data_IF_958107555589
#
_entry.id   IF_958107555589
#
_cell.length_a   1.000
_cell.length_b   1.000
_cell.length_c   1.000
_cell.angle_alpha   90.00
_cell.angle_beta   90.00
_cell.angle_gamma   90.00
#
_symmetry.space_group_name_H-M   'P 1'
#
loop_
_entity.id
_entity.type
_entity.pdbx_description
1 polymer ?
#
# COMPACT_ATOMS: atom_id res chain seq x y z
N UNK A 1 18.32 10.30 30.63
CA UNK A 1 18.25 11.78 30.48
C UNK A 1 17.08 12.17 30.37
N UNK A 2 17.05 13.39 30.67
CA UNK A 2 15.75 14.31 30.49
C UNK A 2 15.60 15.19 29.65
N UNK A 3 14.63 15.09 28.72
CA UNK A 3 14.47 15.99 27.60
C UNK A 3 12.98 17.20 28.25
N UNK A 4 13.50 18.43 27.79
CA UNK A 4 12.54 19.58 28.08
C UNK A 4 11.78 20.17 27.38
N UNK A 5 11.13 21.15 27.25
CA UNK A 5 10.91 22.32 26.45
C UNK A 5 11.54 23.47 27.35
N UNK A 6 12.56 24.16 26.47
CA UNK A 6 13.01 25.77 26.97
C UNK A 6 14.33 25.47 28.18
N UNK A 7 14.61 26.20 28.28
CA UNK A 7 16.13 26.78 28.80
C UNK A 7 15.49 26.85 30.57
N UNK A 8 14.40 27.30 30.97
CA UNK A 8 13.82 27.64 32.66
C UNK A 8 13.98 26.52 32.97
N UNK A 9 13.16 25.14 32.26
CA UNK A 9 13.30 23.86 33.05
C UNK A 9 14.52 22.95 32.88
N UNK A 10 15.43 22.98 31.91
CA UNK A 10 16.58 22.21 31.85
C UNK A 10 17.69 23.23 33.01
N UNK A 11 17.46 24.67 33.64
CA UNK A 11 18.45 24.88 34.48
C UNK A 11 17.82 24.62 35.77
N UNK A 12 16.24 24.31 35.75
CA UNK A 12 15.79 23.82 37.05
C UNK A 12 16.18 22.87 37.54
N UNK A 13 15.86 21.50 36.66
CA UNK A 13 16.80 20.08 36.25
C UNK A 13 18.02 20.38 36.48
N UNK A 14 19.30 20.92 36.24
CA UNK A 14 19.78 21.03 36.65
C UNK A 14 20.53 21.83 38.25
N UNK A 15 19.91 22.80 38.47
CA UNK A 15 20.22 23.30 39.90
C UNK A 15 19.99 21.87 40.67
N UNK A 16 18.83 20.83 40.34
CA UNK A 16 18.52 19.86 41.60
C UNK A 16 20.00 18.87 40.88
N UNK A 17 20.77 18.76 40.10
CA UNK A 17 21.98 17.99 39.62
C UNK A 17 20.87 17.18 38.68
N UNK A 18 19.56 17.01 38.21
CA UNK A 18 19.23 15.86 37.24
C UNK A 18 19.44 16.39 36.02
N UNK A 19 20.46 15.18 35.29
CA UNK A 19 20.79 15.12 33.92
C UNK A 19 19.23 15.69 32.58
N UNK A 20 19.55 16.78 31.79
CA UNK A 20 18.62 17.43 30.92
C UNK A 20 19.12 18.43 30.18
N UNK A 21 18.51 17.90 28.73
CA UNK A 21 18.37 18.96 27.83
C UNK A 21 17.60 19.37 27.34
N UNK A 22 17.73 20.77 26.99
CA UNK A 22 16.37 21.87 26.59
C UNK A 22 16.12 21.84 25.24
N UNK A 23 14.90 21.38 24.74
CA UNK A 23 14.49 21.29 23.38
C UNK A 23 14.23 23.07 22.89
N UNK A 24 14.59 23.82 21.91
CA UNK A 24 13.99 25.08 21.89
C UNK A 24 13.13 25.65 21.22
N UNK A 25 12.00 25.14 22.01
CA UNK A 25 10.36 24.94 21.44
C UNK A 25 10.33 23.27 20.80
N UNK A 26 8.90 23.50 21.07
CA UNK A 26 8.30 21.92 20.85
C UNK A 26 8.71 21.62 19.36
N UNK A 27 8.25 22.48 18.29
CA UNK A 27 8.21 22.47 16.93
C UNK A 27 9.41 22.20 16.39
N UNK A 28 10.53 22.52 17.30
CA UNK A 28 11.98 22.54 16.59
C UNK A 28 13.04 20.84 16.94
N UNK A 29 12.41 19.65 17.26
CA UNK A 29 13.09 19.02 17.53
C UNK A 29 13.44 18.46 16.24
N UNK A 30 14.77 17.66 15.89
CA UNK A 30 15.36 17.03 14.91
C UNK A 30 15.79 16.09 15.07
N UNK A 31 15.78 14.79 14.06
CA UNK A 31 15.87 13.75 14.76
C UNK A 31 17.98 13.36 14.26
N UNK A 32 18.25 14.36 13.99
CA UNK A 32 19.86 14.35 13.78
C UNK A 32 20.47 14.24 15.62
N UNK A 33 19.59 15.31 16.45
CA UNK A 33 19.57 15.53 17.94
C UNK A 33 19.66 14.17 18.61
N UNK A 34 19.13 13.26 17.98
CA UNK A 34 19.06 11.35 18.37
C UNK A 34 20.87 10.94 18.78
N UNK A 35 21.54 11.54 18.39
CA UNK A 35 23.16 11.49 17.95
C UNK A 35 23.32 11.76 19.47
N UNK A 36 23.26 12.57 19.85
CA UNK A 36 23.08 13.38 21.24
C UNK A 36 22.62 12.48 22.68
N UNK A 37 22.22 11.33 22.67
CA UNK A 37 21.39 10.65 23.26
C UNK A 37 21.81 8.86 23.28
N UNK A 38 22.89 8.72 22.14
CA UNK A 38 23.17 7.62 21.78
C UNK A 38 24.98 7.12 23.15
N UNK A 39 24.01 5.81 23.44
CA UNK A 39 24.17 5.08 25.06
C UNK A 39 23.72 5.31 26.09
N UNK A 40 22.91 6.35 25.85
CA UNK A 40 21.64 6.28 27.03
C UNK A 40 20.42 5.69 27.16
N UNK A 41 20.43 4.73 27.99
CA UNK A 41 19.11 3.35 28.00
C UNK A 41 17.99 3.85 28.31
N UNK A 42 17.19 4.74 28.88
CA UNK A 42 16.58 5.88 29.00
C UNK A 42 16.30 6.99 29.04
N UNK A 43 15.27 7.57 27.60
CA UNK A 43 15.28 9.06 27.39
C UNK A 43 14.15 9.10 27.94
N UNK A 44 14.41 9.88 29.07
CA UNK A 44 12.42 10.59 29.51
C UNK A 44 12.60 12.16 28.90
N UNK A 45 10.85 12.38 28.35
CA UNK A 45 10.33 13.39 27.84
C UNK A 45 9.53 13.82 28.72
N UNK A 46 9.50 15.23 28.93
CA UNK A 46 8.47 15.76 29.52
C UNK A 46 7.56 16.38 28.70
N UNK A 47 6.20 16.06 29.37
CA UNK A 47 5.27 16.25 27.86
C UNK A 47 4.08 17.25 28.45
N UNK A 48 4.12 18.52 28.46
CA UNK A 48 3.57 19.58 28.84
C UNK A 48 1.82 19.11 28.38
N UNK A 49 0.92 19.98 29.06
CA UNK A 49 -0.68 19.88 29.18
C UNK A 49 -1.46 21.02 27.89
N UNK A 50 -0.24 20.96 26.96
CA UNK A 50 -0.87 21.82 25.90
C UNK A 50 -0.42 21.27 24.43
N UNK A 51 -0.57 22.26 23.47
CA UNK A 51 0.02 21.79 22.00
C UNK A 51 1.32 21.75 21.75
N UNK A 52 2.04 22.14 22.51
CA UNK A 52 3.18 22.61 22.57
C UNK A 52 3.66 20.99 22.86
N UNK A 53 3.51 20.31 23.97
CA UNK A 53 3.26 19.10 24.37
C UNK A 53 3.28 17.81 23.47
N UNK A 54 2.16 18.23 22.63
CA UNK A 54 1.54 17.39 21.78
C UNK A 54 2.23 17.02 20.44
N UNK A 55 3.14 18.19 20.38
CA UNK A 55 3.78 18.28 18.69
C UNK A 55 4.87 17.62 19.44
N UNK A 56 5.75 18.07 20.46
CA UNK A 56 6.85 17.23 21.13
C UNK A 56 6.45 15.63 20.85
N UNK A 57 5.57 15.56 21.99
CA UNK A 57 5.41 14.11 21.41
C UNK A 57 5.33 13.55 20.49
N UNK A 58 4.69 13.72 19.48
CA UNK A 58 4.23 13.47 18.12
C UNK A 58 5.92 13.46 17.15
N UNK A 59 6.80 14.34 17.66
CA UNK A 59 7.77 14.16 16.85
C UNK A 59 9.21 13.18 17.54
N UNK A 60 8.89 13.39 19.33
CA UNK A 60 10.21 12.21 19.73
C UNK A 60 9.63 10.50 19.31
N UNK A 61 8.30 10.64 19.06
CA UNK A 61 7.61 9.31 19.08
C UNK A 61 7.84 8.49 17.74
N UNK A 62 8.25 9.48 16.66
CA UNK A 62 8.32 9.10 14.65
C UNK A 62 10.09 9.02 14.83
N UNK A 63 10.58 9.48 15.92
CA UNK A 63 12.31 9.59 15.69
C UNK A 63 12.39 7.66 16.31
N UNK A 64 13.11 6.84 15.29
CA UNK A 64 13.14 5.39 15.69
C UNK A 64 14.84 5.45 16.35
N UNK A 65 15.87 6.30 16.44
CA UNK A 65 16.55 5.97 17.06
C UNK A 65 16.35 6.49 19.03
N UNK A 66 15.50 6.91 19.04
CA UNK A 66 15.00 7.14 20.58
C UNK A 66 14.09 5.92 20.93
N UNK A 67 13.05 5.97 20.00
CA UNK A 67 11.63 5.21 20.17
C UNK A 67 11.45 4.00 21.47
N UNK A 68 11.90 3.61 21.17
CA UNK A 68 12.59 1.97 22.22
C UNK A 68 12.86 2.57 23.48
N UNK A 69 13.73 3.32 23.77
CA UNK A 69 14.23 3.78 24.77
C UNK A 69 13.43 5.07 25.55
N UNK A 70 12.71 5.67 25.08
CA UNK A 70 11.58 7.20 25.10
C UNK A 70 10.43 6.25 26.52
N UNK A 71 10.29 7.10 27.03
CA UNK A 71 9.35 7.63 28.02
C UNK A 71 8.94 8.95 28.18
N UNK A 72 7.36 8.43 28.98
CA UNK A 72 6.64 9.95 28.80
C UNK A 72 6.48 10.44 29.66
N UNK A 73 7.10 11.64 30.42
CA UNK A 73 6.93 11.74 32.12
C UNK A 73 5.82 12.84 32.22
N UNK A 74 4.89 12.61 32.72
CA UNK A 74 4.07 13.68 33.29
C UNK A 74 4.24 14.44 34.70
N UNK A 75 4.05 15.25 35.08
CA UNK A 75 3.97 16.08 36.00
C UNK A 75 3.14 16.67 36.97
N UNK A 76 2.22 15.50 37.01
CA UNK A 76 0.86 15.72 37.37
C UNK A 76 -0.20 17.28 37.00
N UNK A 77 -0.03 18.01 38.67
CA UNK A 77 -1.01 18.97 38.06
C UNK A 77 0.28 20.47 37.75
N UNK A 78 1.41 20.06 37.60
CA UNK A 78 2.45 21.10 37.37
C UNK A 78 2.75 20.88 35.57
N UNK A 79 2.76 21.95 35.25
CA UNK A 79 2.97 21.99 34.05
C UNK A 79 4.12 21.71 33.01
N UNK A 80 5.17 22.01 33.72
CA UNK A 80 6.85 21.79 32.94
C UNK A 80 7.39 21.54 35.14
N UNK A 81 8.48 21.19 34.60
CA UNK A 81 9.53 21.45 35.86
C UNK A 81 10.09 22.64 36.44
N UNK A 82 9.70 23.33 36.05
CA UNK A 82 9.74 25.25 36.67
C UNK A 82 9.04 25.41 37.24
N UNK A 83 7.64 25.19 36.96
CA UNK A 83 6.07 25.42 38.06
C UNK A 83 6.64 24.14 39.27
N UNK A 84 6.60 22.67 39.01
CA UNK A 84 7.05 21.63 39.77
C UNK A 84 7.65 22.75 40.73
N UNK A 85 9.21 22.72 40.77
CA UNK A 85 10.25 23.52 41.21
C UNK A 85 9.63 24.68 42.43
N UNK A 86 8.55 25.79 41.96
CA UNK A 86 8.44 27.19 42.59
C UNK A 86 6.73 26.07 42.98
N UNK A 87 5.96 25.60 43.12
CA UNK A 87 5.24 25.28 43.96
C UNK A 87 5.74 24.47 45.48
N UNK A 88 6.77 23.66 45.52
CA UNK A 88 7.62 23.44 46.78
C UNK A 88 9.01 23.05 46.40
N UNK A 89 9.68 24.21 46.40
CA UNK A 89 11.42 23.87 46.18
C UNK A 89 12.21 22.97 46.86
N UNK A 90 11.58 22.40 48.41
CA UNK A 90 12.24 21.34 49.01
C UNK A 90 11.81 20.28 48.82
N UNK A 91 10.78 19.81 48.32
CA UNK A 91 10.33 18.46 48.08
C UNK A 91 10.60 18.12 46.55
N UNK A 92 11.10 19.34 45.89
CA UNK A 92 10.93 18.91 44.18
C UNK A 92 11.99 17.64 43.90
N UNK A 93 12.96 17.65 44.19
CA UNK A 93 13.93 16.31 44.30
C UNK A 93 13.11 14.91 44.53
N UNK A 94 11.95 15.04 45.66
CA UNK A 94 11.18 13.75 46.04
C UNK A 94 10.24 13.12 45.00
N UNK A 95 9.54 15.18 44.61
CA UNK A 95 8.07 14.43 43.70
C UNK A 95 8.75 14.31 42.01
N UNK A 96 10.27 14.84 41.70
CA UNK A 96 10.49 14.88 40.70
C UNK A 96 11.08 12.92 40.15
N UNK A 97 11.50 12.07 41.39
CA UNK A 97 11.93 10.85 40.88
C UNK A 97 10.73 10.18 41.25
N UNK A 98 9.69 10.59 41.91
CA UNK A 98 8.21 9.92 41.64
C UNK A 98 7.68 10.11 40.22
N UNK A 99 7.41 11.01 39.50
CA UNK A 99 6.87 11.31 38.24
C UNK A 99 8.19 10.16 37.19
N UNK A 100 9.73 10.00 37.49
CA UNK A 100 10.46 9.39 37.06
C UNK A 100 10.04 7.86 37.13
N UNK A 101 9.75 7.29 38.11
CA UNK A 101 9.39 5.97 38.61
C UNK A 101 7.91 5.67 38.01
N UNK A 102 7.23 6.89 37.45
CA UNK A 102 5.84 6.30 36.83
C UNK A 102 6.06 7.02 35.22
N UNK A 103 6.81 7.24 34.72
CA UNK A 103 7.04 7.46 33.42
C UNK A 103 7.05 6.23 32.78
N UNK A 104 6.31 6.09 31.85
CA UNK A 104 5.66 4.95 31.48
C UNK A 104 6.53 4.52 29.89
N UNK A 105 7.37 4.15 29.43
CA UNK A 105 7.85 3.66 28.19
C UNK A 105 6.92 3.39 27.01
N UNK A 106 7.38 4.66 26.02
CA UNK A 106 6.02 4.96 24.64
C UNK A 106 5.38 3.88 24.06
N UNK A 107 6.78 2.31 24.15
CA UNK A 107 6.06 1.43 23.62
C UNK A 107 4.75 1.00 24.06
N UNK A 108 5.11 0.51 25.53
CA UNK A 108 4.29 0.20 26.42
C UNK A 108 2.57 1.22 25.83
N UNK A 109 2.48 2.81 26.21
CA UNK A 109 1.50 3.48 25.87
C UNK A 109 1.29 3.14 24.13
N UNK A 110 1.52 3.05 23.39
CA UNK A 110 1.37 2.70 21.90
C UNK A 110 0.41 1.71 21.57
N UNK A 111 1.33 0.75 22.46
CA UNK A 111 0.55 -1.03 22.45
C UNK A 111 -0.81 -0.61 23.24
N UNK A 112 -0.95 -0.34 23.85
CA UNK A 112 -2.10 0.13 25.00
C UNK A 112 -3.08 1.08 24.33
N UNK A 113 -3.03 1.92 24.05
CA UNK A 113 -3.53 2.93 22.53
C UNK A 113 -4.28 2.31 21.60
N UNK A 114 -3.49 1.17 20.89
CA UNK A 114 -3.56 0.43 20.14
C UNK A 114 -4.39 -0.38 20.32
N UNK A 115 -4.22 -1.48 21.47
CA UNK A 115 -5.20 -2.08 21.40
C UNK A 115 -6.81 -1.51 22.01
N UNK A 116 -6.66 -0.69 22.56
CA UNK A 116 -8.16 0.01 22.98
C UNK A 116 -8.53 0.49 21.56
N UNK A 117 -7.92 1.06 20.78
CA UNK A 117 -8.52 1.30 19.49
C UNK A 117 -8.95 0.36 18.61
N UNK A 118 -8.43 -1.08 18.77
CA UNK A 118 -8.38 -2.31 18.13
C UNK A 118 -9.91 -2.60 18.27
N UNK A 119 -10.01 -2.59 19.82
CA UNK A 119 -11.30 -3.35 20.63
C UNK A 119 -12.53 -2.13 20.36
N UNK A 120 -12.36 -1.23 20.22
CA UNK A 120 -13.57 0.27 19.91
C UNK A 120 -13.72 -0.09 18.72
N UNK A 121 -12.91 -0.11 18.04
CA UNK A 121 -13.21 -0.30 16.41
C UNK A 121 -13.97 -2.29 15.81
N UNK A 122 -13.33 -2.87 16.65
CA UNK A 122 -13.95 -4.37 17.04
C UNK A 122 -15.53 -3.66 16.67
N UNK A 123 -16.26 -3.49 17.75
CA UNK A 123 -17.22 -3.53 18.34
C UNK A 123 -18.04 -2.53 17.26
N UNK A 124 -17.65 -1.79 16.67
CA UNK A 124 -18.17 -1.16 15.50
C UNK A 124 -18.46 -2.11 13.96
N UNK A 125 -17.64 -2.99 13.58
CA UNK A 125 -17.13 -3.30 12.43
C UNK A 125 -17.63 -5.20 12.54
N UNK A 126 -17.74 -5.78 14.01
CA UNK A 126 -17.99 -6.89 13.92
C UNK A 126 -18.63 -7.85 13.32
N UNK A 127 -19.85 -7.38 12.70
CA UNK A 127 -20.81 -7.79 11.91
C UNK A 127 -20.63 -7.59 10.48
N UNK A 128 -19.87 -6.80 9.96
CA UNK A 128 -19.20 -6.66 8.99
C UNK A 128 -18.01 -7.75 8.46
N UNK A 129 -17.49 -8.03 9.59
CA UNK A 129 -15.99 -8.57 9.97
C UNK A 129 -16.51 -10.33 9.50
N UNK A 130 -17.49 -10.53 10.56
CA UNK A 130 -17.98 -11.51 10.22
C UNK A 130 -18.81 -12.14 9.02
N UNK A 131 -18.74 -11.06 8.45
CA UNK A 131 -19.54 -11.17 7.32
C UNK A 131 -18.99 -12.54 6.15
N UNK A 132 -20.11 -13.11 5.47
CA UNK A 132 -19.34 -14.13 4.74
C UNK A 132 -18.93 -13.75 3.11
N UNK A 133 -19.47 -12.57 2.93
CA UNK A 133 -19.34 -12.18 1.05
C UNK A 133 -18.98 -10.44 2.20
N UNK A 134 -17.70 -10.48 2.47
CA UNK A 134 -17.23 -8.61 2.28
C UNK A 134 -17.45 -7.67 1.16
N UNK A 135 -17.04 -8.37 0.27
CA UNK A 135 -16.57 -7.97 -1.26
C UNK A 135 -17.94 -7.49 -1.85
N UNK A 136 -18.83 -8.47 -1.50
CA UNK A 136 -20.27 -8.47 -2.12
C UNK A 136 -21.43 -7.39 -1.20
N UNK A 137 -20.88 -7.45 0.23
CA UNK A 137 -21.80 -6.02 0.58
C UNK A 137 -21.21 -4.94 0.49
N UNK A 138 -19.58 -4.49 0.19
CA UNK A 138 -18.92 -3.47 -0.34
C UNK A 138 -19.54 -2.91 -1.76
N UNK A 139 -19.96 -3.79 -2.55
CA UNK A 139 -20.09 -3.82 -3.87
C UNK A 139 -21.68 -2.92 -4.54
N UNK A 140 -22.49 -4.13 -2.83
CA UNK A 140 -23.86 -3.48 -2.80
C UNK A 140 -23.80 -1.71 -2.32
N UNK A 141 -23.06 -1.65 -1.45
CA UNK A 141 -23.03 -0.02 -0.63
C UNK A 141 -22.22 1.27 -1.31
N UNK A 142 -21.35 0.71 -2.64
CA UNK A 142 -21.00 1.31 -3.03
C UNK A 142 -21.80 1.63 -4.55
N UNK A 143 -22.63 0.98 -5.18
CA UNK A 143 -23.83 1.19 -5.92
C UNK A 143 -25.07 2.08 -5.54
N UNK A 144 -25.06 1.96 -4.26
CA UNK A 144 -25.90 3.22 -3.26
C UNK A 144 -25.16 4.12 -3.66
N UNK A 145 -23.78 4.36 -3.40
CA UNK A 145 -23.31 6.09 -3.74
C UNK A 145 -23.30 6.32 -4.82
N UNK A 146 -23.88 6.14 -5.40
CA UNK A 146 -23.86 6.42 -7.17
C UNK A 146 -22.70 5.93 -7.83
N UNK A 147 -22.18 5.32 -7.63
CA UNK A 147 -20.96 4.18 -8.75
C UNK A 147 -21.69 3.10 -9.62
N UNK A 148 -21.68 3.06 -10.44
CA UNK A 148 -22.57 2.43 -11.44
C UNK A 148 -21.60 1.19 -12.02
N UNK A 149 -21.71 0.14 -12.26
CA UNK A 149 -21.42 -0.78 -13.40
C UNK A 149 -19.90 -0.99 -13.20
N UNK A 150 -19.13 -0.27 -12.31
CA UNK A 150 -17.62 -0.39 -12.28
C UNK A 150 -17.58 -1.70 -10.35
N UNK A 151 -18.17 -2.29 -10.09
CA UNK A 151 -18.51 -3.34 -9.28
C UNK A 151 -16.73 -3.96 -9.22
N UNK A 152 -16.75 -4.56 -10.60
CA UNK A 152 -15.15 -5.15 -10.36
C UNK A 152 -13.94 -4.73 -10.08
N UNK A 153 -14.08 -3.50 -11.00
CA UNK A 153 -12.61 -2.31 -10.61
C UNK A 153 -12.89 -2.52 -8.96
N UNK A 154 -14.21 -1.62 -8.39
CA UNK A 154 -14.15 -1.28 -7.25
C UNK A 154 -14.32 -2.35 -6.35
N UNK A 155 -14.06 -3.68 -6.44
CA UNK A 155 -13.59 -4.67 -5.31
C UNK A 155 -12.32 -5.02 -5.98
N UNK A 156 -11.47 -4.95 -6.79
CA UNK A 156 -9.95 -4.96 -6.69
C UNK A 156 -9.28 -3.84 -6.02
N UNK A 157 -9.73 -1.95 -6.10
CA UNK A 157 -9.59 -1.50 -5.63
C UNK A 157 -9.47 -1.50 -4.06
N UNK A 158 -10.01 -1.70 -3.70
CA UNK A 158 -10.39 -1.66 -1.86
C UNK A 158 -9.62 -2.75 -1.97
N UNK A 159 -9.59 -4.51 -2.31
CA UNK A 159 -8.71 -5.46 -2.03
C UNK A 159 -7.11 -4.67 -2.24
N UNK A 160 -7.22 -4.07 -3.10
CA UNK A 160 -5.80 -3.48 -3.24
C UNK A 160 -5.03 -2.72 -1.96
N UNK A 161 -6.11 -1.69 -1.38
CA UNK A 161 -5.77 -0.76 -0.22
C UNK A 161 -5.97 -1.65 0.88
N UNK A 162 -6.50 -2.91 1.13
CA UNK A 162 -6.30 -3.64 2.22
C UNK A 162 -5.17 -4.28 1.82
N UNK A 163 -4.56 -4.92 1.15
CA UNK A 163 -3.32 -5.50 0.62
C UNK A 163 -2.23 -3.86 1.16
N UNK A 164 -2.43 -3.24 1.62
CA UNK A 164 -1.25 -2.26 2.31
C UNK A 164 -0.29 -3.03 3.94
N UNK A 165 -1.19 -3.77 4.31
CA UNK A 165 -1.26 -4.57 5.96
C UNK A 165 0.08 -5.97 5.15
N UNK A 166 -0.22 -5.86 4.17
CA UNK A 166 1.33 -6.94 3.86
C UNK A 166 2.87 -6.54 3.10
N UNK A 167 3.74 -7.34 3.30
CA UNK A 167 4.96 -6.99 2.96
C UNK A 167 5.05 -6.29 1.09
N UNK A 168 4.09 -7.04 0.98
CA UNK A 168 3.99 -6.25 -0.83
C UNK A 168 2.52 -5.81 -1.24
N UNK A 169 2.02 -5.08 -1.19
CA UNK A 169 1.14 -4.40 -1.60
C UNK A 169 0.94 -4.75 -2.93
N UNK A 170 -0.14 -4.94 -3.50
CA UNK A 170 -0.37 -4.80 -4.84
C UNK A 170 -0.93 -3.82 -5.96
N UNK A 171 0.05 -2.88 -6.50
CA UNK A 171 -0.14 -1.64 -6.88
C UNK A 171 -0.98 -1.62 -8.28
N UNK A 172 -2.13 -0.29 -8.48
CA UNK A 172 -2.95 -0.60 -9.83
C UNK A 172 -2.64 0.74 -10.25
N UNK A 173 -2.58 0.48 -11.76
CA UNK A 173 -3.06 1.45 -12.46
C UNK A 173 -4.40 1.40 -13.34
N UNK A 174 -5.23 2.26 -13.15
CA UNK A 174 -6.40 2.72 -13.65
C UNK A 174 -6.51 3.73 -15.19
N UNK A 175 -6.59 2.50 -15.91
CA UNK A 175 -6.93 3.58 -17.41
C UNK A 175 -8.35 3.65 -18.12
N UNK A 176 -8.69 4.96 -18.87
CA UNK A 176 -9.56 4.76 -19.21
C UNK A 176 -9.36 6.33 -20.11
N UNK A 177 -10.64 6.91 -21.11
CA UNK A 177 -10.41 8.10 -21.49
C UNK A 177 -10.46 9.01 -20.40
N UNK A 178 -10.11 10.39 -21.01
CA UNK A 178 -10.42 11.58 -20.26
C UNK A 178 -12.17 11.50 -19.64
N UNK A 179 -12.56 11.77 -18.78
CA UNK A 179 -14.35 11.79 -18.03
C UNK A 179 -15.01 10.17 -17.89
N UNK A 180 -13.93 9.04 -18.42
CA UNK A 180 -14.14 8.08 -18.01
C UNK A 180 -14.64 7.19 -16.17
N UNK A 181 -14.81 8.80 -15.64
CA UNK A 181 -14.77 8.21 -14.22
C UNK A 181 -13.97 7.48 -13.52
N UNK A 182 -12.70 7.55 -13.85
CA UNK A 182 -11.39 6.79 -13.28
C UNK A 182 -11.36 7.36 -11.39
N UNK A 183 -11.56 8.67 -11.34
CA UNK A 183 -11.32 9.37 -10.22
C UNK A 183 -12.48 9.01 -9.54
N UNK A 184 -13.42 9.16 -9.96
CA UNK A 184 -14.43 9.22 -9.34
C UNK A 184 -15.06 7.55 -8.63
N UNK A 185 -14.40 6.68 -9.30
CA UNK A 185 -14.03 5.02 -8.83
C UNK A 185 -12.92 5.10 -7.69
N UNK A 186 -12.13 5.77 -8.05
CA UNK A 186 -11.30 5.52 -6.55
C UNK A 186 -11.60 6.85 -5.42
N UNK A 187 -12.12 7.94 -5.52
CA UNK A 187 -12.49 8.52 -4.80
C UNK A 187 -13.57 7.98 -3.65
N UNK A 188 -14.71 7.33 -4.37
CA UNK A 188 -15.94 6.48 -3.81
C UNK A 188 -15.39 5.19 -3.49
N UNK A 189 -14.24 4.57 -3.56
CA UNK A 189 -13.76 3.40 -2.67
C UNK A 189 -13.35 3.52 -2.01
N UNK A 190 -12.14 5.05 -2.17
CA UNK A 190 -11.30 5.88 -0.34
C UNK A 190 -12.42 5.90 0.38
N UNK A 191 -13.88 6.38 0.25
CA UNK A 191 -14.80 6.73 0.85
C UNK A 191 -14.88 6.00 1.95
N UNK A 192 -14.81 4.25 1.53
CA UNK A 192 -14.84 3.04 2.62
C UNK A 192 -12.97 2.60 3.54
N UNK A 193 -12.37 3.72 2.99
CA UNK A 193 -10.98 3.24 4.04
C UNK A 193 -10.62 4.40 4.48
N UNK A 194 -9.94 4.37 6.23
CA UNK A 194 -10.26 5.40 6.98
C UNK A 194 -8.91 6.56 5.87
N UNK A 195 -8.77 7.73 6.45
CA UNK A 195 -7.92 9.11 5.78
C UNK A 195 -6.28 8.60 6.12
N UNK A 196 -5.95 7.16 7.25
CA UNK A 196 -4.67 6.73 7.48
C UNK A 196 -3.84 6.11 6.85
N UNK A 197 -5.22 5.24 5.87
CA UNK A 197 -5.26 4.06 5.38
C UNK A 197 -4.48 4.71 3.59
N UNK A 198 -4.34 5.56 3.19
CA UNK A 198 -3.96 6.72 2.04
C UNK A 198 -3.35 8.00 1.94
N UNK A 199 -2.46 8.60 1.28
CA UNK A 199 -1.89 9.84 0.77
C UNK A 199 -2.41 10.25 -0.67
N UNK A 200 -3.44 10.72 -0.73
CA UNK A 200 -3.90 11.15 -2.05
C UNK A 200 -3.31 12.32 -2.51
N UNK A 201 -2.79 12.65 -3.79
CA UNK A 201 -2.12 13.36 -4.40
C UNK A 201 -2.84 13.91 -5.77
N UNK A 202 -3.35 15.18 -6.37
CA UNK A 202 -3.52 15.48 -7.70
C UNK A 202 -2.72 15.21 -8.59
N UNK A 203 -1.42 15.81 -8.32
CA UNK A 203 -0.09 16.24 -8.75
C UNK A 203 0.71 15.83 -8.14
N UNK A 204 2.47 15.36 -8.32
CA UNK A 204 3.40 15.67 -7.60
C UNK A 204 4.28 15.58 -8.87
N UNK A 205 5.40 16.64 -7.73
CA UNK A 205 6.42 16.95 -8.31
C UNK A 205 7.78 15.66 -8.48
N UNK A 206 8.73 15.77 -9.66
CA UNK A 206 9.67 14.49 -9.21
C UNK A 206 10.34 14.35 -7.87
N UNK A 207 10.58 15.57 -7.43
CA UNK A 207 11.31 15.65 -6.11
C UNK A 207 10.39 15.41 -5.06
N UNK A 208 8.93 15.05 -4.85
CA UNK A 208 8.31 15.01 -3.61
C UNK A 208 8.01 13.65 -2.88
N UNK A 209 7.98 12.85 -4.06
CA UNK A 209 8.49 11.49 -3.02
C UNK A 209 9.61 11.29 -2.56
N UNK A 210 10.89 12.13 -2.73
CA UNK A 210 11.99 12.04 -1.92
C UNK A 210 12.10 12.84 -0.72
N UNK A 211 11.35 13.88 -0.91
CA UNK A 211 11.37 15.13 0.18
C UNK A 211 10.67 15.61 1.02
N UNK A 212 9.43 14.76 0.79
CA UNK A 212 7.95 14.67 1.53
C UNK A 212 7.97 14.54 2.99
N UNK A 213 7.41 14.98 4.22
CA UNK A 213 7.74 14.09 5.59
C UNK A 213 6.48 13.34 5.68
N UNK A 214 5.68 13.06 4.66
CA UNK A 214 4.21 12.72 4.68
C UNK A 214 5.06 11.14 5.07
N UNK A 215 4.68 9.84 6.55
CA UNK A 215 4.43 8.55 6.15
C UNK A 215 3.56 7.90 5.53
N UNK A 216 4.57 7.43 4.52
CA UNK A 216 3.41 5.86 3.22
C UNK A 216 4.12 4.99 3.48
N UNK A 217 4.83 4.38 5.18
CA UNK A 217 4.50 3.02 5.21
C UNK A 217 3.07 2.41 5.51
N UNK A 218 2.88 1.34 4.78
CA UNK A 218 1.55 0.25 5.20
C UNK A 218 0.37 1.62 4.53
N UNK A 219 0.64 2.40 3.87
CA UNK A 219 -0.54 3.14 3.40
C UNK A 219 -0.41 3.35 1.71
N UNK A 220 -1.34 3.65 0.72
CA UNK A 220 -1.16 3.86 -0.37
C UNK A 220 -1.04 5.22 -0.96
N UNK A 221 -0.33 5.26 -2.07
CA UNK A 221 0.26 6.56 -2.57
C UNK A 221 -0.93 6.79 -3.63
N UNK A 222 -2.25 7.26 -3.35
CA UNK A 222 -2.92 7.61 -4.72
C UNK A 222 -2.50 8.97 -5.90
N UNK A 223 -2.13 8.81 -7.18
CA UNK A 223 -2.28 10.08 -7.93
C UNK A 223 -2.95 9.72 -9.09
N UNK A 224 -3.76 10.95 -9.06
CA UNK A 224 -4.62 10.93 -10.17
C UNK A 224 -4.14 12.21 -10.91
N UNK A 225 -4.12 11.00 -12.10
CA UNK A 225 -3.06 11.44 -13.51
C UNK A 225 -1.64 11.25 -13.45
N UNK A 226 -1.28 10.11 -14.23
CA UNK A 226 0.22 9.98 -14.45
C UNK A 226 0.83 10.87 -15.04
N UNK A 227 0.30 12.04 -15.60
CA UNK A 227 0.68 12.79 -16.71
C UNK A 227 2.12 13.87 -15.82
N UNK A 228 2.05 13.95 -14.74
CA UNK A 228 3.19 14.47 -13.49
C UNK A 228 3.95 13.72 -12.90
N UNK A 229 3.76 12.24 -13.80
CA UNK A 229 5.10 11.27 -13.12
C UNK A 229 5.97 11.04 -14.43
N UNK A 230 6.02 11.46 -15.66
CA UNK A 230 6.90 11.55 -16.78
C UNK A 230 8.67 11.57 -16.28
N UNK A 231 8.81 12.56 -15.71
CA UNK A 231 10.71 12.72 -14.96
C UNK A 231 11.22 11.37 -14.82
N UNK A 232 12.38 10.97 -14.84
CA UNK A 232 12.80 9.36 -14.81
C UNK A 232 13.17 9.61 -13.29
N UNK A 233 13.42 10.78 -12.84
CA UNK A 233 13.52 10.60 -11.85
C UNK A 233 12.41 10.00 -10.80
N UNK A 234 11.35 10.68 -10.66
CA UNK A 234 9.94 10.06 -10.14
C UNK A 234 9.52 8.77 -10.22
N UNK A 235 9.80 8.54 -11.57
CA UNK A 235 10.02 7.01 -12.43
C UNK A 235 10.67 5.76 -11.75
N UNK A 236 11.94 6.46 -11.48
CA UNK A 236 12.99 5.39 -10.33
C UNK A 236 12.31 5.71 -9.00
N UNK A 237 12.52 6.57 -8.59
CA UNK A 237 12.04 6.36 -7.11
C UNK A 237 10.87 5.48 -7.09
N UNK A 238 9.96 6.09 -7.49
CA UNK A 238 8.72 5.12 -7.48
C UNK A 238 8.65 3.71 -7.64
N UNK A 239 9.55 3.26 -8.45
CA UNK A 239 10.28 1.86 -8.71
C UNK A 239 10.66 1.32 -7.80
N UNK A 240 11.43 1.97 -7.32
CA UNK A 240 12.48 1.52 -5.23
C UNK A 240 11.77 1.25 -4.17
N UNK A 241 10.36 2.17 -4.81
CA UNK A 241 9.69 1.94 -3.60
C UNK A 241 8.48 1.00 -3.60
N UNK A 242 7.80 0.58 -5.47
CA UNK A 242 7.45 -0.52 -5.08
C UNK A 242 8.05 -1.77 -5.45
N UNK A 243 9.19 -1.77 -5.62
CA UNK A 243 10.15 -3.20 -6.37
C UNK A 243 10.77 -3.46 -4.33
N UNK A 244 11.15 -2.58 -3.47
CA UNK A 244 12.41 -2.75 -2.64
C UNK A 244 11.91 -2.25 -0.99
N UNK A 245 10.64 -1.94 -1.33
CA UNK A 245 9.51 -1.73 0.02
C UNK A 245 10.21 -0.09 0.70
N UNK A 246 11.47 0.10 0.21
CA UNK A 246 11.75 1.80 0.26
C UNK A 246 12.44 2.16 -0.76
N UNK A 247 12.83 3.62 -0.17
CA UNK A 247 13.40 5.03 -1.01
C UNK A 247 14.57 4.95 -0.52
N UNK A 248 16.01 4.85 -0.83
CA UNK A 248 17.03 5.61 -0.58
C UNK A 248 18.21 6.26 -1.13
N UNK A 249 18.25 7.39 -1.08
CA UNK A 249 18.33 8.09 -2.40
C UNK A 249 19.58 9.21 -1.65
N UNK A 250 20.52 9.26 -1.99
CA UNK A 250 22.04 10.08 -1.42
C UNK A 250 21.80 11.74 -2.65
N UNK A 251 21.67 12.92 -2.07
CA UNK A 251 21.72 14.19 -2.79
C UNK A 251 23.11 14.83 -1.90
N UNK A 252 23.45 15.85 -2.60
CA UNK A 252 23.69 17.17 -1.91
C UNK A 252 23.08 18.10 -1.79
N UNK A 253 23.33 18.47 -0.24
CA UNK A 253 22.91 19.72 0.45
C UNK A 253 23.58 20.89 0.44
N UNK A 254 23.51 22.33 0.10
CA UNK A 254 24.35 23.39 0.56
C UNK A 254 23.68 23.79 1.79
N UNK A 255 24.96 23.68 2.58
CA UNK A 255 24.79 24.27 4.23
C UNK A 255 25.57 25.75 4.11
N UNK A 256 25.89 26.44 5.26
CA UNK A 256 26.90 27.00 5.96
C UNK A 256 27.79 26.69 6.36
N UNK A 257 28.64 25.60 6.17
CA UNK A 257 29.67 24.91 6.47
C UNK A 257 29.78 24.40 4.54
N UNK A 258 29.21 24.38 3.60
CA UNK A 258 29.84 23.93 2.33
C UNK A 258 28.94 22.71 1.98
N UNK A 259 29.09 22.22 0.72
CA UNK A 259 28.57 21.04 0.23
C UNK A 259 28.45 19.49 0.62
N UNK A 260 27.33 19.42 1.65
CA UNK A 260 27.33 17.99 2.28
C UNK A 260 26.64 16.87 1.32
N UNK A 261 26.95 15.76 1.63
CA UNK A 261 26.12 14.73 1.39
C UNK A 261 24.52 14.36 2.25
N UNK A 262 23.78 14.51 1.84
CA UNK A 262 22.72 14.04 2.41
C UNK A 262 21.62 12.66 1.91
N UNK A 263 21.05 11.53 3.07
CA UNK A 263 20.72 10.62 2.38
C UNK A 263 19.39 10.96 2.85
N UNK A 264 18.53 10.87 1.77
CA UNK A 264 16.93 10.31 2.43
C UNK A 264 16.33 8.79 2.20
N UNK A 265 15.96 8.75 3.54
CA UNK A 265 15.17 7.88 3.59
C UNK A 265 14.03 7.87 3.32
N UNK A 266 13.31 7.07 2.55
CA UNK A 266 11.23 6.77 2.81
C UNK A 266 11.16 5.43 2.79
N UNK A 267 10.57 4.84 4.13
CA UNK A 267 10.24 3.41 4.15
C UNK A 267 8.55 3.26 3.99
N UNK A 268 8.69 1.87 3.49
CA UNK A 268 7.67 1.22 2.85
C UNK A 268 7.11 0.18 4.06
N UNK A 269 6.79 -0.96 3.33
CA UNK A 269 5.97 -1.03 2.04
C UNK A 269 4.42 -0.18 2.47
N UNK A 270 4.69 0.60 0.98
CA UNK A 270 3.71 1.12 0.04
C UNK A 270 2.99 0.63 -1.12
N UNK A 271 2.10 0.77 -0.93
CA UNK A 271 1.30 0.75 -2.63
C UNK A 271 0.82 1.84 -3.49
N UNK A 272 0.35 1.59 -4.80
CA UNK A 272 0.02 3.17 -5.70
C UNK A 272 -1.19 2.59 -6.56
N UNK A 273 -2.35 3.91 -6.30
CA UNK A 273 -2.94 3.85 -7.25
C UNK A 273 -2.59 4.66 -7.92
N UNK A 274 -2.50 4.46 -9.34
CA UNK A 274 -2.33 6.22 -10.01
C UNK A 274 -3.61 5.89 -11.36
N UNK A 275 -4.57 6.66 -11.49
CA UNK A 275 -5.48 7.18 -12.93
C UNK A 275 -4.59 7.38 -13.95
N UNK A 276 -4.73 6.80 -15.34
CA UNK A 276 -4.01 7.07 -16.57
C UNK A 276 -5.05 7.54 -17.52
N UNK A 277 -4.42 8.21 -18.62
CA UNK A 277 -5.82 8.48 -19.88
C UNK A 277 -4.51 7.71 -21.00
N UNK A 278 -3.30 7.34 -20.84
CA UNK A 278 -2.19 6.96 -21.49
C UNK A 278 -2.31 5.51 -21.79
N UNK A 279 -2.49 4.95 -22.88
CA UNK A 279 -2.31 3.69 -23.49
C UNK A 279 -1.70 3.06 -22.68
N UNK A 280 -0.15 4.12 -23.24
CA UNK A 280 1.31 3.05 -22.40
C UNK A 280 2.18 3.91 -21.62
N UNK A 281 2.10 3.13 -19.91
CA UNK A 281 3.17 3.68 -19.50
C UNK A 281 4.75 3.29 -19.68
N UNK A 282 5.72 4.03 -18.86
CA UNK A 282 6.73 3.41 -18.97
C UNK A 282 6.91 1.96 -18.80
N UNK A 283 7.53 1.24 -19.91
CA UNK A 283 7.68 -0.29 -20.12
C UNK A 283 8.02 -0.83 -18.73
N UNK A 284 8.95 -0.64 -18.18
CA UNK A 284 9.41 -0.87 -16.77
C UNK A 284 8.65 -1.05 -15.65
N UNK A 285 7.56 0.22 -15.24
CA UNK A 285 6.48 0.28 -14.25
C UNK A 285 5.53 -0.42 -14.67
N UNK A 286 5.17 -0.64 -16.35
CA UNK A 286 3.89 -1.48 -16.90
C UNK A 286 3.92 -3.04 -16.41
N UNK A 287 5.11 -3.16 -15.74
CA UNK A 287 5.30 -4.67 -15.05
C UNK A 287 5.05 -4.81 -13.70
N UNK A 288 5.23 -3.86 -12.34
CA UNK A 288 4.71 -3.68 -11.37
C UNK A 288 3.39 -3.45 -11.12
N UNK A 289 2.31 -2.80 -11.74
CA UNK A 289 1.42 -2.42 -11.99
C UNK A 289 0.34 -3.38 -12.20
N UNK A 290 -0.63 -3.83 -11.58
CA UNK A 290 -1.75 -4.62 -12.15
C UNK A 290 -2.86 -3.38 -12.90
N UNK A 291 -3.20 -3.58 -14.03
CA UNK A 291 -3.87 -2.73 -14.70
C UNK A 291 -5.51 -3.11 -15.22
N UNK A 292 -6.41 -1.98 -14.58
CA UNK A 292 -7.41 -2.10 -14.88
C UNK A 292 -8.00 -1.05 -15.97
N UNK A 293 -8.57 -1.26 -16.54
CA UNK A 293 -9.51 -0.34 -17.52
C UNK A 293 -10.72 0.26 -17.21
N UNK A 294 -11.57 1.12 -17.14
CA UNK A 294 -12.80 1.33 -16.82
C UNK A 294 -13.81 1.14 -17.94
N UNK A 295 -14.63 0.87 -17.94
CA UNK A 295 -15.76 0.37 -19.39
C UNK A 295 -16.24 1.76 -19.74
N UNK A 296 -15.88 1.79 -21.05
CA UNK A 296 -16.34 2.63 -22.23
C UNK A 296 -17.38 1.73 -22.81
N UNK A 297 -18.62 1.50 -22.64
CA UNK A 297 -19.47 1.33 -23.81
C UNK A 297 -20.70 1.88 -23.69
N UNK A 298 -21.37 2.02 -24.68
CA UNK A 298 -23.04 2.56 -24.94
C UNK A 298 -23.94 2.42 -23.41
N UNK A 299 -23.92 1.13 -23.13
CA UNK A 299 -24.28 0.90 -22.25
C UNK A 299 -24.28 1.08 -20.61
N UNK A 300 -22.91 1.19 -20.54
CA UNK A 300 -21.99 1.67 -19.14
C UNK A 300 -22.62 2.82 -19.08
N UNK A 301 -22.57 4.25 -20.45
CA UNK A 301 -22.73 5.51 -19.87
C UNK A 301 -24.06 5.71 -19.82
N UNK A 302 -25.15 4.66 -20.31
CA UNK A 302 -26.87 4.58 -20.08
C UNK A 302 -26.93 4.26 -18.96
N UNK A 303 -25.98 3.49 -17.78
CA UNK A 303 -26.28 3.50 -16.30
C UNK A 303 -25.98 4.61 -15.36
N UNK A 304 -24.86 5.03 -15.96
CA UNK A 304 -23.84 6.02 -15.26
C UNK A 304 -24.96 7.20 -15.39
N UNK A 305 -25.35 7.60 -16.99
CA UNK A 305 -26.43 8.93 -16.47
C UNK A 305 -27.99 8.43 -15.61
N UNK A 306 -28.12 7.19 -16.01
CA UNK A 306 -29.57 6.99 -15.13
C UNK A 306 -28.99 7.32 -13.24
N UNK A 307 -28.40 7.23 -12.99
CA UNK A 307 -27.62 6.99 -11.37
C UNK A 307 -26.88 8.61 -11.35
N UNK A 308 -26.92 9.19 -12.17
CA UNK A 308 -26.63 10.50 -11.72
C UNK A 308 -28.04 11.54 -11.98
N UNK A 309 -29.01 11.33 -12.91
CA UNK A 309 -30.53 11.84 -13.09
C UNK A 309 -31.04 11.36 -11.50
N UNK A 310 -30.83 9.90 -11.16
CA UNK A 310 -31.59 9.93 -9.59
C UNK A 310 -31.17 10.77 -8.40
N UNK A 311 -30.23 11.36 -8.54
CA UNK A 311 -29.37 12.07 -7.46
C UNK A 311 -29.13 11.27 -6.15
N UNK A 312 -28.78 10.16 -6.98
CA UNK A 312 -28.05 8.79 -5.47
C UNK A 312 -26.87 9.68 -4.60
N UNK A 313 -27.89 10.38 -3.76
CA UNK A 313 -26.30 11.38 -2.86
C UNK A 313 -26.12 10.40 -1.75
N UNK A 314 -24.75 11.22 -1.13
CA UNK A 314 -24.36 10.36 0.01
C UNK A 314 -25.29 10.56 1.49
N UNK A 315 -26.36 10.98 1.06
CA UNK A 315 -27.22 11.62 2.34
C UNK A 315 -27.70 9.68 2.78
N UNK A 316 -27.15 9.64 3.97
CA UNK A 316 -27.71 8.57 4.84
C UNK A 316 -26.59 7.12 4.53
N UNK A 317 -25.18 7.45 3.71
CA UNK A 317 -24.38 6.44 4.05
C UNK A 317 -23.52 6.27 4.83
N UNK A 318 -23.59 5.10 5.92
CA UNK A 318 -22.66 4.91 6.69
C UNK A 318 -21.56 4.31 6.51
N UNK A 319 -20.12 4.90 6.78
CA UNK A 319 -19.06 4.14 6.51
C UNK A 319 -17.89 3.76 7.92
N UNK A 320 -18.77 4.27 8.73
CA UNK A 320 -17.67 4.15 10.05
C UNK A 320 -17.58 2.51 10.45
N UNK A 321 -18.82 1.80 9.95
CA UNK A 321 -18.19 -0.29 9.68
C UNK A 321 -16.95 -0.31 9.14
N UNK A 322 -16.60 -0.06 7.80
CA UNK A 322 -16.01 0.24 6.91
C UNK A 322 -14.53 0.48 7.53
N UNK A 323 -14.46 1.67 7.46
CA UNK A 323 -13.47 2.44 8.36
C UNK A 323 -13.06 1.72 9.64
N UNK A 324 -13.87 1.70 10.94
CA UNK A 324 -13.44 0.54 11.26
C UNK A 324 -13.06 -0.89 11.16
N UNK A 325 -13.32 -1.37 10.14
CA UNK A 325 -13.01 -2.66 9.90
C UNK A 325 -11.23 -2.57 9.43
N UNK A 326 -11.47 -1.60 8.70
CA UNK A 326 -9.15 -1.23 8.32
C UNK A 326 -8.82 -0.90 9.67
N UNK A 327 -9.45 -0.31 10.74
CA UNK A 327 -8.29 -0.13 11.35
C UNK A 327 -8.73 -0.94 12.37
N UNK A 328 -9.65 -2.11 12.67
CA UNK A 328 -9.21 -3.25 13.17
C UNK A 328 -8.05 -4.35 12.47
N UNK A 329 -8.13 -4.17 11.32
CA UNK A 329 -7.42 -5.64 10.10
C UNK A 329 -6.01 -4.37 10.64
N UNK A 330 -5.32 -3.37 11.11
CA UNK A 330 -4.18 -2.46 10.98
C UNK A 330 -3.04 -3.27 12.34
N UNK A 331 -4.25 -3.56 13.43
CA UNK A 331 -3.72 -4.38 14.55
C UNK A 331 -3.61 -5.73 14.44
N UNK A 332 -4.55 -6.57 13.40
CA UNK A 332 -4.57 -8.10 13.32
C UNK A 332 -3.48 -8.49 12.77
N UNK A 333 -3.38 -10.22 12.87
CA UNK A 333 -2.66 -10.74 12.21
C UNK A 333 -2.45 -10.60 10.47
N UNK A 334 -1.73 -10.58 10.19
CA UNK A 334 -0.97 -10.11 9.02
C UNK A 334 -0.37 -11.39 7.87
N UNK A 335 0.24 -12.33 9.10
CA UNK A 335 0.51 -13.34 7.84
C UNK A 335 -0.32 -14.54 7.69
N UNK A 336 -0.49 -14.41 6.52
CA UNK A 336 -0.87 -15.24 5.29
C UNK A 336 -0.24 -16.44 4.89
N UNK A 337 -0.78 -18.00 5.36
CA UNK A 337 -0.29 -18.66 4.74
C UNK A 337 -1.64 -19.59 3.78
N UNK A 338 -0.88 -19.55 2.53
CA UNK A 338 -1.74 -20.41 1.11
C UNK A 338 -1.54 -22.05 1.02
N UNK A 339 -2.30 -22.67 1.49
CA UNK A 339 -1.41 -24.47 1.33
C UNK A 339 -1.59 -25.01 0.05
N UNK A 340 -1.99 -24.16 -0.95
CA UNK A 340 -2.50 -24.46 -1.92
C UNK A 340 -1.34 -23.48 -3.04
N UNK A 341 -0.73 -22.32 -2.70
CA UNK A 341 0.28 -21.69 -3.36
C UNK A 341 1.10 -22.71 -4.38
N UNK A 342 1.82 -23.59 -4.16
CA UNK A 342 2.76 -24.33 -5.31
C UNK A 342 1.81 -24.71 -6.16
N UNK A 343 0.60 -25.70 -5.75
CA UNK A 343 -0.58 -26.20 -6.95
C UNK A 343 -1.12 -25.06 -8.05
N UNK A 344 -1.13 -23.47 -7.60
CA UNK A 344 -1.53 -22.90 -8.47
C UNK A 344 -0.23 -22.34 -9.05
N UNK A 345 0.66 -22.40 -8.73
CA UNK A 345 2.05 -21.88 -9.65
C UNK A 345 2.62 -23.11 -10.87
N UNK A 346 2.21 -24.36 -10.10
CA UNK A 346 2.75 -25.58 -11.11
C UNK A 346 1.55 -25.43 -12.12
N UNK A 347 0.17 -24.95 -12.38
CA UNK A 347 -1.30 -25.27 -13.17
C UNK A 347 -0.40 -23.62 -14.10
N UNK A 348 0.20 -22.98 -13.67
CA UNK A 348 0.14 -21.84 -14.40
C UNK A 348 1.50 -22.30 -15.45
N UNK A 349 0.96 -22.10 -16.87
CA UNK A 349 1.95 -22.66 -17.87
C UNK A 349 3.06 -20.94 -18.12
N UNK A 350 4.62 -21.55 -18.17
CA UNK A 350 5.07 -20.41 -18.20
C UNK A 350 5.63 -19.87 -19.32
N UNK A 351 4.76 -19.46 -20.23
CA UNK A 351 4.99 -19.04 -21.63
C UNK A 351 4.78 -17.32 -21.26
N UNK A 352 5.10 -16.39 -20.56
CA UNK A 352 5.44 -15.36 -20.23
C UNK A 352 6.59 -15.00 -18.58
N UNK A 353 7.75 -14.00 -19.02
CA UNK A 353 8.48 -13.98 -17.92
C UNK A 353 7.87 -12.82 -16.76
N UNK A 354 6.49 -12.33 -17.33
CA UNK A 354 5.44 -11.14 -16.54
C UNK A 354 4.61 -12.11 -15.82
N UNK A 355 4.19 -13.51 -15.82
CA UNK A 355 3.82 -14.26 -15.18
C UNK A 355 4.18 -14.12 -13.88
N UNK A 356 5.18 -14.18 -13.65
CA UNK A 356 6.22 -14.46 -12.03
C UNK A 356 6.16 -13.13 -11.60
N UNK A 357 5.92 -12.25 -11.87
CA UNK A 357 5.12 -11.25 -11.31
C UNK A 357 3.40 -10.98 -11.06
N UNK A 358 2.99 -11.55 -12.48
CA UNK A 358 1.39 -11.14 -12.25
C UNK A 358 0.73 -12.79 -11.36
N UNK A 359 1.76 -13.87 -10.48
CA UNK A 359 1.48 -14.56 -9.47
C UNK A 359 2.08 -14.52 -8.43
N UNK A 360 2.65 -13.67 -8.22
CA UNK A 360 2.85 -12.84 -6.99
C UNK A 360 1.81 -11.71 -6.52
N UNK A 361 1.08 -10.82 -7.87
CA UNK A 361 0.30 -9.93 -7.24
C UNK A 361 -0.93 -10.82 -7.07
N UNK A 362 -1.27 -11.92 -7.72
CA UNK A 362 -2.73 -12.47 -7.70
C UNK A 362 -2.39 -13.30 -5.99
N UNK A 363 -1.74 -13.92 -5.26
CA UNK A 363 -1.16 -14.31 -4.36
C UNK A 363 -1.04 -13.84 -3.14
N UNK A 364 -1.09 -11.90 -3.20
CA UNK A 364 -0.95 -11.16 -2.64
C UNK A 364 -2.29 -10.78 -2.44
N UNK A 365 -3.20 -10.29 -3.49
CA UNK A 365 -4.53 -10.20 -3.67
C UNK A 365 -5.54 -11.89 -2.76
N UNK A 366 -5.06 -12.73 -2.69
CA UNK A 366 -5.37 -14.08 -2.17
C UNK A 366 -5.26 -13.93 -0.40
N UNK A 367 -4.30 -13.38 0.20
CA UNK A 367 -3.46 -12.59 1.26
C UNK A 367 -4.70 -11.93 1.53
N UNK A 368 -4.69 -10.57 0.94
CA UNK A 368 -5.56 -9.67 1.20
C UNK A 368 -6.82 -10.15 1.22
N UNK A 369 -7.54 -10.53 0.43
CA UNK A 369 -9.22 -11.50 0.74
C UNK A 369 -9.28 -12.42 1.72
N UNK A 370 -8.02 -13.26 2.29
CA UNK A 370 -7.94 -14.28 3.46
C UNK A 370 -7.55 -12.87 4.64
N UNK A 371 -7.29 -12.24 4.98
CA UNK A 371 -6.79 -11.18 5.79
C UNK A 371 -8.22 -10.13 5.90
N UNK A 372 -9.23 -9.94 5.26
CA UNK A 372 -10.47 -8.88 5.18
C UNK A 372 -11.18 -10.11 5.77
N UNK A 373 -11.44 -11.83 5.76
CA UNK A 373 -12.08 -12.33 6.11
C UNK A 373 -11.63 -13.05 7.73
N UNK A 374 -10.25 -12.62 7.83
CA UNK A 374 -9.81 -13.42 8.99
C UNK A 374 -10.82 -13.47 10.38
N UNK A 375 -11.41 -12.69 10.63
CA UNK A 375 -12.64 -13.22 11.77
C UNK A 375 -12.86 -14.61 12.06
N UNK A 376 -13.24 -14.88 10.67
CA UNK A 376 -13.41 -16.03 10.46
C UNK A 376 -12.84 -17.38 10.02
N UNK A 377 -11.82 -16.95 9.78
CA UNK A 377 -10.61 -17.87 9.21
C UNK A 377 -9.89 -18.67 10.61
N UNK A 378 -9.83 -20.09 9.75
CA UNK A 378 -8.67 -20.77 10.93
C UNK A 378 -7.43 -19.83 10.76
N UNK A 379 -6.48 -20.43 12.09
CA UNK A 379 -5.32 -19.94 12.00
C UNK A 379 -4.33 -21.14 12.42
N UNK A 380 -2.93 -21.21 11.72
CA UNK A 380 -2.03 -22.73 11.50
C UNK A 380 -1.41 -22.61 13.26
N UNK A 381 -0.51 -23.67 13.77
CA UNK A 381 0.08 -24.08 14.65
C UNK A 381 1.08 -22.69 14.57
N UNK A 382 1.24 -21.70 13.72
CA UNK A 382 2.39 -20.70 14.10
C UNK A 382 1.57 -19.27 14.21
N UNK A 383 -0.05 -19.50 14.31
CA UNK A 383 -0.66 -18.23 14.38
C UNK A 383 -0.96 -17.49 13.34
N UNK A 384 -0.58 -18.05 11.80
CA UNK A 384 -1.30 -17.52 11.15
C UNK A 384 -2.62 -17.61 10.29
N UNK A 385 -2.89 -17.01 9.61
CA UNK A 385 -4.25 -16.90 8.47
C UNK A 385 -4.46 -17.92 7.75
N UNK A 386 -4.89 -18.99 7.49
CA UNK A 386 -5.06 -20.20 6.41
C UNK A 386 -6.02 -19.41 5.42
N UNK A 387 -5.06 -19.23 4.12
CA UNK A 387 -6.11 -18.94 3.01
C UNK A 387 -7.45 -20.00 2.60
N UNK A 388 -7.94 -19.92 2.47
CA UNK A 388 -9.27 -20.87 1.64
C UNK A 388 -9.04 -21.10 0.07
N UNK A 389 -10.06 -21.88 -0.36
CA UNK A 389 -9.98 -22.13 -1.80
C UNK A 389 -10.84 -21.26 -2.09
N UNK A 390 -11.88 -20.36 -1.27
CA UNK A 390 -12.83 -19.80 -1.37
C UNK A 390 -12.56 -18.33 -1.97
N UNK A 391 -11.29 -17.64 -0.85
CA UNK A 391 -10.31 -16.36 -1.23
C UNK A 391 -9.50 -16.31 -2.97
N UNK A 392 -9.20 -17.84 -2.98
CA UNK A 392 -8.98 -18.14 -4.65
C UNK A 392 -10.02 -17.79 -5.23
N UNK A 393 -10.73 -18.42 -5.18
CA UNK A 393 -12.34 -18.18 -6.04
C UNK A 393 -12.32 -16.65 -6.10
N UNK A 394 -12.92 -16.38 -4.82
CA UNK A 394 -13.27 -14.99 -5.03
C UNK A 394 -12.39 -14.31 -6.06
N UNK A 395 -10.70 -14.33 -5.86
CA UNK A 395 -9.80 -13.37 -6.29
C UNK A 395 -9.70 -13.70 -7.78
N UNK A 396 -9.62 -15.12 -8.15
CA UNK A 396 -10.37 -15.63 -9.79
C UNK A 396 -11.08 -14.75 -10.65
N UNK A 397 -12.37 -14.64 -10.11
CA UNK A 397 -13.43 -13.85 -10.82
C UNK A 397 -13.22 -12.57 -10.62
N UNK A 398 -12.49 -11.71 -9.89
CA UNK A 398 -12.05 -10.29 -10.30
C UNK A 398 -10.71 -10.33 -11.15
N UNK A 399 -9.64 -11.65 -11.32
CA UNK A 399 -8.79 -11.03 -12.44
C UNK A 399 -8.16 -11.56 -12.92
N UNK A 400 -9.64 -12.57 -13.50
CA UNK A 400 -9.18 -13.64 -14.90
C UNK A 400 -8.95 -12.94 -16.10
N UNK A 401 -9.66 -12.10 -16.57
CA UNK A 401 -9.34 -11.22 -17.74
C UNK A 401 -8.14 -10.53 -18.00
N UNK A 402 -8.05 -10.33 -16.64
CA UNK A 402 -6.39 -9.37 -16.36
C UNK A 402 -5.57 -10.01 -16.96
N UNK A 403 -5.00 -10.83 -16.68
CA UNK A 403 -3.84 -11.85 -16.40
C UNK A 403 -4.03 -12.27 -18.25
N UNK A 404 -4.85 -12.86 -18.17
CA UNK A 404 -5.05 -13.08 -19.96
C UNK A 404 -4.63 -11.57 -20.61
N UNK A 405 -5.18 -10.81 -20.79
CA UNK A 405 -4.82 -9.17 -21.55
C UNK A 405 -3.29 -9.21 -21.25
N UNK A 406 -2.62 -9.24 -19.85
CA UNK A 406 -1.61 -8.62 -19.39
C UNK A 406 -0.52 -10.11 -20.31
N UNK A 407 -1.19 -10.85 -20.41
CA UNK A 407 0.14 -11.93 -21.09
C UNK A 407 0.06 -11.98 -22.61
N UNK A 408 -1.37 -11.39 -23.13
CA UNK A 408 -1.14 -10.98 -24.45
C UNK A 408 -0.39 -9.80 -24.92
N UNK A 409 -0.54 -8.71 -23.99
CA UNK A 409 0.32 -7.81 -24.22
C UNK A 409 1.76 -8.11 -24.37
N UNK A 410 2.44 -8.97 -23.95
CA UNK A 410 3.56 -9.55 -24.00
C UNK A 410 4.14 -10.22 -24.84
N UNK A 411 3.45 -10.63 -25.61
CA UNK A 411 3.89 -12.07 -26.76
C UNK A 411 3.93 -10.83 -28.34
N UNK A 412 5.23 -11.01 -28.66
CA UNK A 412 5.38 -10.57 -29.57
C UNK A 412 4.34 -10.73 -31.07
N UNK A 413 3.96 -10.11 -31.43
CA UNK A 413 2.85 -9.61 -32.73
C UNK A 413 3.22 -10.70 -33.78
N UNK A 414 4.23 -11.23 -34.43
CA UNK A 414 4.47 -12.32 -34.85
C UNK A 414 4.16 -13.20 -34.31
N UNK A 415 4.43 -14.00 -33.16
CA UNK A 415 4.01 -14.75 -32.34
C UNK A 415 2.90 -15.29 -32.49
N UNK A 416 1.96 -14.04 -31.72
CA UNK A 416 0.52 -13.81 -32.00
C UNK A 416 -0.14 -14.46 -33.59
N UNK A 417 0.55 -13.29 -34.33
CA UNK A 417 -0.23 -13.82 -35.83
C UNK A 417 -0.42 -15.42 -36.51
N UNK A 418 0.96 -15.94 -35.94
CA UNK A 418 0.76 -16.86 -36.03
C UNK A 418 0.28 -18.19 -35.55
N UNK A 419 0.07 -17.79 -33.65
CA UNK A 419 -0.70 -18.93 -33.56
C UNK A 419 -2.22 -18.55 -33.93
N UNK A 420 -2.41 -17.53 -34.19
CA UNK A 420 -4.08 -17.36 -34.50
C UNK A 420 -4.07 -17.99 -35.90
N UNK A 421 -2.80 -18.09 -36.68
CA UNK A 421 -3.16 -18.64 -38.01
C UNK A 421 -3.49 -19.87 -37.99
N UNK A 422 -2.62 -20.47 -36.79
CA UNK A 422 -2.67 -21.80 -37.00
C UNK A 422 -4.22 -22.12 -36.29
N UNK A 423 -4.86 -21.90 -35.23
CA UNK A 423 -5.60 -21.96 -34.50
C UNK A 423 -7.38 -21.90 -36.07
N UNK A 424 -7.34 -21.09 -36.69
CA UNK A 424 -8.06 -20.79 -37.59
C UNK A 424 -7.84 -21.87 -38.09
N UNK A 425 -6.79 -22.22 -39.12
CA UNK A 425 -6.77 -23.71 -40.10
C UNK A 425 -6.73 -24.70 -39.35
N UNK A 426 -6.78 -25.18 -37.85
CA UNK A 426 -7.26 -26.11 -37.33
C UNK A 426 -8.66 -26.21 -36.76
N UNK A 427 -9.07 -25.06 -37.08
CA UNK A 427 -11.02 -24.84 -36.67
C UNK A 427 -11.46 -25.51 -38.19
N UNK A 428 -10.82 -24.63 -39.50
CA UNK A 428 -11.01 -24.87 -40.39
C UNK A 428 -10.60 -26.33 -41.19
N UNK A 429 -9.75 -27.10 -41.00
CA UNK A 429 -9.87 -28.53 -41.03
C UNK A 429 -10.21 -29.59 -39.77
N UNK A 430 -10.87 -29.43 -39.05
CA UNK A 430 -11.55 -30.06 -38.07
C UNK A 430 -10.71 -30.92 -37.12
N UNK A 431 -9.44 -29.72 -36.87
CA UNK A 431 -8.59 -30.39 -35.70
C UNK A 431 -7.41 -30.65 -36.09
N UNK A 432 -7.32 -31.20 -37.74
CA UNK A 432 -6.18 -31.84 -38.41
C UNK A 432 -4.73 -30.84 -38.37
N UNK A 433 -3.56 -31.40 -38.18
CA UNK A 433 -2.36 -30.67 -37.49
C UNK A 433 -2.06 -29.75 -38.76
N UNK A 434 -0.91 -28.33 -38.40
CA UNK A 434 -1.28 -27.69 -39.53
C UNK A 434 0.58 -27.89 -39.79
N UNK A 435 0.78 -27.68 -40.56
CA UNK A 435 2.29 -27.86 -41.19
C UNK A 435 2.25 -26.60 -41.79
N UNK A 436 3.93 -26.61 -41.78
CA UNK A 436 4.72 -25.14 -42.03
C UNK A 436 4.78 -24.80 -43.29
N UNK A 437 4.18 -25.64 -44.29
CA UNK A 437 3.80 -25.31 -45.73
C UNK A 437 2.96 -24.92 -45.57
N UNK A 438 1.91 -24.98 -45.42
CA UNK A 438 -0.09 -24.62 -45.00
C UNK A 438 0.47 -23.09 -44.07
N UNK A 439 1.04 -22.83 -43.14
CA UNK A 439 1.09 -21.14 -42.28
C UNK A 439 1.87 -20.34 -43.59
N UNK A 440 3.22 -21.02 -44.47
CA UNK A 440 4.01 -20.20 -45.34
C UNK A 440 2.83 -19.35 -46.45
N UNK A 441 1.68 -20.29 -46.73
CA UNK A 441 0.76 -19.91 -47.89
C UNK A 441 0.04 -19.12 -47.34
N UNK A 442 -0.77 -19.46 -45.47
CA UNK A 442 -1.52 -18.69 -45.39
C UNK A 442 -0.76 -17.46 -44.44
N UNK A 443 0.49 -17.29 -44.04
CA UNK A 443 1.20 -15.72 -43.53
C UNK A 443 1.85 -15.23 -44.85
N UNK A 444 1.66 -15.23 -45.90
CA UNK A 444 2.40 -14.83 -46.89
C UNK A 444 3.74 -14.57 -46.69
N UNK A 445 4.52 -15.05 -45.85
CA UNK A 445 6.16 -15.04 -45.52
C UNK A 445 6.88 -16.13 -46.21
N UNK A 446 8.29 -15.68 -46.17
CA UNK A 446 9.26 -16.84 -46.89
C UNK A 446 9.26 -18.50 -45.26
N UNK A 447 9.68 -19.04 -45.49
CA UNK A 447 9.92 -20.45 -45.41
C UNK A 447 10.15 -20.09 -43.89
N UNK A 448 11.50 -19.33 -44.06
CA UNK A 448 12.92 -19.42 -43.00
C UNK A 448 11.87 -18.29 -42.06
N UNK A 449 11.38 -17.36 -42.04
CA UNK A 449 10.65 -16.44 -40.93
C UNK A 449 9.28 -17.24 -40.86
N UNK A 450 8.60 -18.07 -41.35
CA UNK A 450 7.69 -18.77 -40.72
C UNK A 450 7.93 -19.99 -39.65
N UNK A 451 9.27 -20.58 -39.97
CA UNK A 451 10.12 -21.67 -38.99
C UNK A 451 10.32 -21.23 -37.80
N UNK A 452 11.09 -19.44 -38.32
CA UNK A 452 11.54 -19.16 -36.78
C UNK A 452 10.57 -18.81 -35.68
N UNK A 453 9.17 -18.12 -37.07
CA UNK A 453 8.09 -17.31 -36.08
C UNK A 453 7.66 -18.91 -35.04
N UNK A 454 7.34 -19.97 -35.91
CA UNK A 454 6.67 -20.89 -35.10
C UNK A 454 7.71 -22.03 -34.26
N UNK A 455 8.97 -21.94 -34.60
CA UNK A 455 10.07 -22.03 -33.14
C UNK A 455 9.67 -21.31 -32.02
N UNK A 456 9.45 -19.94 -32.15
CA UNK A 456 9.46 -19.05 -31.00
C UNK A 456 7.80 -19.16 -30.55
N UNK A 457 7.27 -19.35 -31.07
CA UNK A 457 5.92 -20.05 -30.72
C UNK A 457 5.66 -21.28 -29.95
N UNK A 458 6.13 -22.24 -30.00
CA UNK A 458 6.66 -23.64 -29.79
C UNK A 458 7.92 -23.20 -28.49
N UNK A 459 8.67 -22.45 -28.32
CA UNK A 459 9.91 -22.19 -27.33
C UNK A 459 9.17 -21.57 -25.95
N UNK A 460 7.74 -21.13 -26.48
CA UNK A 460 6.95 -19.84 -25.71
C UNK A 460 5.75 -20.91 -25.56
N UNK A 461 5.30 -22.09 -25.34
CA UNK A 461 4.46 -23.17 -25.00
C UNK A 461 2.88 -22.56 -25.78
N UNK A 462 3.53 -21.95 -26.94
CA UNK A 462 2.17 -21.56 -27.74
C UNK A 462 1.38 -22.44 -28.46
N UNK A 463 2.68 -22.99 -29.28
CA UNK A 463 2.39 -24.32 -30.13
C UNK A 463 3.26 -25.70 -29.90
N UNK A 464 2.78 -26.62 -30.24
CA UNK A 464 3.11 -27.97 -30.22
C UNK A 464 3.58 -28.43 -31.14
N UNK A 465 4.73 -29.20 -31.18
CA UNK A 465 4.91 -30.13 -31.92
C UNK A 465 4.84 -31.27 -32.39
N UNK A 466 4.21 -31.93 -33.09
CA UNK A 466 3.75 -33.45 -32.99
C UNK A 466 4.60 -34.82 -33.69
N UNK A 467 5.10 -33.96 -34.62
CA UNK A 467 6.31 -35.08 -34.49
C UNK A 467 7.50 -35.69 -34.07
N UNK A 468 7.66 -33.98 -32.66
CA UNK A 468 8.72 -34.26 -32.30
C UNK A 468 8.29 -33.98 -30.73
N UNK A 469 7.25 -34.55 -30.14
CA UNK A 469 6.64 -34.37 -28.58
C UNK A 469 8.12 -34.58 -27.45
N UNK A 470 8.41 -32.95 -27.02
CA UNK A 470 9.31 -32.86 -26.29
C UNK A 470 8.60 -33.10 -24.62
#
# INVERSE_FOLDING_TARGET
MVLVEGESDCHTLWYHEIPALGIPGASNWRDEWATYLDGIEKVYAVIEPDQGGDTLREKLTRCEVIRERLHLLELGEHKDPSALHLADPGRFKERFEIALENAKPWIELERAEGEAASREAWGRCQELAEGSDILGRFAEELARSGVAGEARIAKLLYLAVTSRLLERPVSIALKGPSSGGKSHVVERVLSFVPESAYYALTAMSERTLAYSEEPIKHRFLVIYEAAGMSGKFATYLMRSLLSEGRVRYETVETTSDGIKPRLIEREGPTGLIVTTTAVKLHAENETRLLFLTVTDTQDQTKVVMAALAEEAGEAGQDFEPWHALQIWLERAEHCVWIPYAKKLAELIPPVAVRLRRDLGALLNLIRAHALLHQATRKRDGEGRIVGTIEDYAAVRELVVDLVGEGVEATVPITVRETVEAVKRMRKDSNGEPVTVAELVRRLELDRSAVSRRARNAKDRGYLRDLEHPS
#
